data_IF_420278088744
#
_entry.id   IF_420278088744
#
_cell.length_a   1.000
_cell.length_b   1.000
_cell.length_c   1.000
_cell.angle_alpha   90.00
_cell.angle_beta   90.00
_cell.angle_gamma   90.00
#
_symmetry.space_group_name_H-M   'P 1'
#
loop_
_entity.id
_entity.type
_entity.pdbx_description
1 polymer ?
#
# COMPACT_ATOMS: atom_id res chain seq x y z
N UNK A 1 -20.45 13.83 10.99
CA UNK A 1 -19.92 14.18 10.09
C UNK A 1 -18.54 15.55 10.39
N UNK A 2 -18.76 16.32 11.14
CA UNK A 2 -18.10 17.13 11.55
C UNK A 2 -16.72 16.84 11.62
N UNK A 3 -16.20 15.88 12.03
CA UNK A 3 -14.57 15.18 12.31
C UNK A 3 -14.62 14.55 11.49
N UNK A 4 -15.39 13.97 10.18
CA UNK A 4 -14.91 13.61 8.98
C UNK A 4 -14.61 14.38 8.28
N UNK A 5 -15.37 15.80 8.52
CA UNK A 5 -15.24 16.97 7.16
C UNK A 5 -14.19 17.60 7.65
N UNK A 6 -13.45 17.92 8.62
CA UNK A 6 -12.15 18.03 9.33
C UNK A 6 -11.11 17.53 8.70
N UNK A 7 -11.06 16.12 9.20
CA UNK A 7 -10.29 15.03 8.80
C UNK A 7 -10.07 15.15 7.27
N UNK A 8 -11.03 15.15 5.85
CA UNK A 8 -10.65 15.41 4.87
C UNK A 8 -10.32 17.06 4.63
N UNK A 9 -10.06 17.64 5.26
CA UNK A 9 -9.92 19.09 5.01
C UNK A 9 -8.12 18.90 5.45
N UNK A 10 -7.81 18.50 6.38
CA UNK A 10 -6.52 18.12 6.99
C UNK A 10 -5.57 17.30 6.21
N UNK A 11 -6.10 16.59 5.86
CA UNK A 11 -5.50 15.06 4.29
C UNK A 11 -5.46 15.97 2.81
N UNK A 12 -6.52 17.12 2.81
CA UNK A 12 -5.98 17.71 1.40
C UNK A 12 -4.80 18.78 2.10
N UNK A 13 -4.86 19.66 2.81
CA UNK A 13 -3.82 20.53 3.08
C UNK A 13 -2.78 19.91 3.64
N UNK A 14 -2.57 18.88 3.93
CA UNK A 14 -1.45 17.99 4.50
C UNK A 14 -0.73 17.83 2.83
N UNK A 15 -1.23 17.59 1.59
CA UNK A 15 -0.84 17.65 0.42
C UNK A 15 -0.22 19.33 -0.04
N UNK A 16 -0.62 20.33 0.34
CA UNK A 16 -0.25 21.53 0.15
C UNK A 16 0.88 22.57 0.75
N UNK A 17 0.57 21.55 2.11
CA UNK A 17 1.31 22.28 3.73
C UNK A 17 2.81 21.04 3.38
N UNK A 18 2.73 20.48 3.66
CA UNK A 18 3.97 19.29 4.35
C UNK A 18 4.15 18.61 2.64
N UNK A 19 3.55 18.44 1.59
CA UNK A 19 3.91 17.65 0.32
C UNK A 19 4.51 19.03 -0.11
N UNK A 20 4.94 20.02 0.05
CA UNK A 20 5.65 21.08 -0.34
C UNK A 20 6.87 20.93 0.13
N UNK A 21 6.73 21.29 1.80
CA UNK A 21 7.92 20.94 2.93
C UNK A 21 8.33 19.59 2.50
N UNK A 22 8.52 18.26 2.57
CA UNK A 22 8.97 17.24 2.38
C UNK A 22 9.43 17.55 0.26
N UNK A 23 9.06 17.77 -0.54
CA UNK A 23 9.54 18.72 -1.72
C UNK A 23 11.28 19.41 -1.96
N UNK A 24 10.69 20.35 -1.16
CA UNK A 24 11.72 21.15 -0.62
C UNK A 24 12.85 20.96 0.21
N UNK A 25 12.26 19.47 1.08
CA UNK A 25 13.69 19.18 1.62
C UNK A 25 14.58 18.23 1.25
N UNK A 26 14.06 17.45 0.33
CA UNK A 26 14.46 16.58 -0.85
C UNK A 26 15.33 17.61 -1.90
N UNK A 27 14.89 18.36 -2.13
CA UNK A 27 15.57 19.77 -2.94
C UNK A 27 15.70 18.70 -4.47
N UNK A 28 14.04 18.54 -5.02
CA UNK A 28 13.65 18.39 -6.26
C UNK A 28 14.24 19.31 -7.46
N UNK A 29 14.82 18.89 -8.19
CA UNK A 29 15.94 19.79 -8.96
C UNK A 29 15.54 19.45 -10.40
N UNK A 30 14.15 20.61 -11.34
CA UNK A 30 14.01 20.00 -12.89
C UNK A 30 14.71 20.23 -13.71
N UNK A 31 15.86 20.59 -13.66
CA UNK A 31 17.16 20.62 -14.39
C UNK A 31 17.93 19.08 -14.19
N UNK A 32 18.01 18.52 -13.27
CA UNK A 32 18.49 17.04 -13.53
C UNK A 32 17.75 15.88 -14.32
N UNK A 33 18.77 15.42 -15.04
CA UNK A 33 18.77 14.29 -15.81
C UNK A 33 17.78 12.92 -15.47
N UNK A 34 16.41 12.57 -15.94
CA UNK A 34 15.66 11.70 -15.18
C UNK A 34 16.01 10.19 -15.67
N UNK A 35 15.72 9.28 -15.56
CA UNK A 35 16.31 7.91 -16.29
C UNK A 35 15.20 7.72 -17.28
N UNK A 36 13.89 8.20 -17.53
CA UNK A 36 13.43 7.92 -18.71
C UNK A 36 13.66 9.11 -19.77
N UNK A 37 14.63 9.60 -19.64
CA UNK A 37 15.14 10.62 -20.88
C UNK A 37 17.06 9.79 -21.08
N UNK A 38 17.87 9.77 -19.95
CA UNK A 38 18.80 8.45 -20.10
C UNK A 38 19.12 7.22 -20.65
N UNK A 39 17.82 6.69 -19.97
CA UNK A 39 18.10 5.19 -20.38
C UNK A 39 16.59 4.77 -21.17
N UNK A 40 16.56 5.70 -21.81
CA UNK A 40 14.59 5.31 -22.80
C UNK A 40 15.08 4.29 -23.37
N UNK A 41 14.16 3.05 -23.60
CA UNK A 41 14.06 1.61 -24.16
C UNK A 41 12.58 1.37 -24.68
N UNK A 42 11.65 2.61 -24.58
CA UNK A 42 10.90 2.44 -24.92
C UNK A 42 10.05 1.31 -24.09
N UNK A 43 10.39 0.30 -23.70
CA UNK A 43 9.47 -0.54 -22.63
C UNK A 43 9.51 -0.16 -21.00
N UNK A 44 10.62 0.02 -20.35
CA UNK A 44 10.14 0.22 -18.76
C UNK A 44 11.05 1.28 -19.03
N UNK A 45 11.34 2.48 -19.66
CA UNK A 45 12.07 3.61 -19.62
C UNK A 45 11.03 4.74 -20.11
N UNK A 46 10.42 4.74 -20.49
CA UNK A 46 9.16 5.86 -21.29
C UNK A 46 9.01 6.68 -20.27
N UNK A 47 9.21 7.97 -21.06
CA UNK A 47 8.77 9.43 -20.53
C UNK A 47 7.07 9.75 -20.93
N UNK A 48 6.69 9.65 -19.78
CA UNK A 48 5.32 10.05 -19.65
C UNK A 48 4.68 11.28 -18.87
N UNK A 49 3.43 11.89 -19.58
CA UNK A 49 3.15 12.93 -19.09
C UNK A 49 2.64 12.66 -17.61
N UNK A 50 2.26 13.85 -16.84
CA UNK A 50 2.45 13.58 -15.67
C UNK A 50 1.56 13.24 -14.91
N UNK A 51 -0.09 13.33 -15.51
CA UNK A 51 -1.39 12.82 -15.10
C UNK A 51 -1.43 11.85 -15.10
N UNK A 52 -0.92 11.00 -16.24
CA UNK A 52 -0.36 9.58 -16.93
C UNK A 52 0.29 8.67 -15.80
N UNK A 53 1.46 9.20 -15.61
CA UNK A 53 2.47 8.90 -14.20
C UNK A 53 1.98 8.53 -12.72
N UNK A 54 0.83 9.80 -12.75
CA UNK A 54 0.24 10.11 -11.40
C UNK A 54 -0.92 8.61 -11.31
N UNK A 55 -1.38 9.01 -12.37
CA UNK A 55 -2.91 7.63 -12.78
C UNK A 55 -2.01 5.72 -12.24
N UNK A 56 -1.15 5.81 -12.79
CA UNK A 56 -0.39 4.67 -13.40
C UNK A 56 -0.25 4.62 -11.69
N UNK A 57 0.71 5.32 -11.14
CA UNK A 57 0.85 5.03 -9.66
C UNK A 57 0.00 5.08 -9.00
N UNK A 58 -1.53 5.73 -8.82
CA UNK A 58 -2.51 5.58 -7.56
C UNK A 58 -3.05 4.36 -8.62
N UNK A 59 -3.25 3.67 -9.49
CA UNK A 59 -3.91 2.49 -9.64
C UNK A 59 -2.74 1.17 -9.05
N UNK A 60 -1.77 1.82 -8.97
CA UNK A 60 -0.68 0.50 -8.28
C UNK A 60 -1.15 0.55 -7.04
N UNK A 61 -0.97 1.74 -6.40
CA UNK A 61 -1.44 1.48 -4.59
C UNK A 61 -2.67 1.10 -4.30
N UNK A 62 -3.37 2.18 -5.11
CA UNK A 62 -5.00 1.61 -4.28
C UNK A 62 -6.03 0.01 -5.33
N UNK A 63 -5.03 -0.50 -4.26
CA UNK A 63 -5.55 -1.65 -4.80
C UNK A 63 -6.81 -2.22 -3.97
N UNK A 64 -6.80 -3.30 -3.05
CA UNK A 64 -8.54 -3.60 -2.58
C UNK A 64 -8.20 -2.24 -0.80
N UNK A 65 -6.73 -2.14 -0.67
CA UNK A 65 -5.99 -1.73 0.30
C UNK A 65 -6.87 -0.65 1.14
N UNK A 66 -7.19 0.35 0.08
CA UNK A 66 -7.86 1.63 1.06
C UNK A 66 -9.21 1.76 0.62
N UNK A 67 -9.93 0.23 0.48
CA UNK A 67 -11.42 -0.19 0.61
C UNK A 67 -11.64 -0.62 1.80
N UNK A 68 -10.96 -2.02 1.88
CA UNK A 68 -11.13 -2.93 2.63
C UNK A 68 -10.62 -3.04 4.14
N UNK A 69 -9.18 -2.03 3.86
CA UNK A 69 -8.30 -2.25 4.96
C UNK A 69 -8.91 -0.92 5.93
N UNK A 70 -9.78 0.32 4.61
CA UNK A 70 -10.28 1.24 5.57
C UNK A 70 -11.81 0.37 6.84
N UNK A 71 -12.46 0.05 5.67
CA UNK A 71 -13.95 -0.97 6.10
C UNK A 71 -13.24 -1.42 7.73
N UNK A 72 -12.49 -2.10 7.22
CA UNK A 72 -11.45 -3.42 8.41
C UNK A 72 -11.38 -2.30 10.01
N UNK A 73 -10.70 -1.29 9.50
CA UNK A 73 -10.37 -0.56 10.31
C UNK A 73 -11.45 0.58 10.71
N UNK A 74 -12.75 0.74 10.17
CA UNK A 74 -13.98 1.17 10.83
C UNK A 74 -14.75 0.36 12.17
N UNK A 75 -13.97 -0.29 12.20
CA UNK A 75 -14.34 -1.08 13.52
C UNK A 75 -14.25 -0.54 14.55
N UNK A 76 -12.75 0.70 14.56
CA UNK A 76 -12.20 1.17 15.79
C UNK A 76 -12.59 2.29 15.49
N UNK A 77 -13.70 2.53 15.26
CA UNK A 77 -14.73 3.94 14.82
C UNK A 77 -13.73 4.88 14.46
N UNK A 78 -13.74 6.58 14.93
CA UNK A 78 -13.34 7.49 14.59
C UNK A 78 -11.65 7.37 14.70
N UNK A 79 -11.25 6.82 15.67
CA UNK A 79 -9.69 6.73 16.01
C UNK A 79 -8.95 6.44 14.44
N UNK A 80 -9.94 5.61 13.38
CA UNK A 80 -9.44 4.99 12.19
C UNK A 80 -9.41 6.39 11.11
N UNK A 81 -9.72 6.96 11.44
CA UNK A 81 -9.70 8.64 10.69
C UNK A 81 -8.55 9.41 10.72
N UNK A 82 -8.28 9.35 12.43
CA UNK A 82 -6.40 9.96 12.79
C UNK A 82 -5.71 9.13 11.97
N UNK A 83 -5.66 7.48 12.18
CA UNK A 83 -4.57 7.07 11.80
C UNK A 83 -4.63 7.05 10.02
N UNK A 84 -5.69 7.17 9.45
CA UNK A 84 -5.39 7.54 7.86
C UNK A 84 -4.89 8.95 7.56
N UNK A 85 -4.91 9.97 8.34
CA UNK A 85 -5.39 11.50 8.12
C UNK A 85 -3.30 11.47 8.20
N UNK A 86 -2.59 10.75 9.63
CA UNK A 86 -1.81 11.55 10.23
C UNK A 86 -0.40 10.30 9.38
N UNK A 87 -1.19 9.15 9.55
CA UNK A 87 -0.84 8.11 9.02
C UNK A 87 -0.24 8.21 7.65
N UNK A 88 -0.81 8.87 6.68
CA UNK A 88 -1.07 9.35 5.12
C UNK A 88 -0.22 10.53 5.00
N UNK A 89 -0.42 11.62 5.49
CA UNK A 89 0.76 12.81 5.81
C UNK A 89 1.92 12.67 5.82
N UNK A 90 2.23 12.23 7.35
CA UNK A 90 3.46 12.44 7.54
C UNK A 90 4.26 10.94 7.61
N UNK A 91 3.51 9.29 7.00
CA UNK A 91 4.28 8.24 6.54
C UNK A 91 3.90 7.63 5.73
N UNK A 92 2.63 7.83 5.11
CA UNK A 92 2.39 7.36 3.69
C UNK A 92 3.03 7.88 2.28
N UNK A 93 2.53 9.28 2.63
CA UNK A 93 3.34 9.92 1.50
C UNK A 93 4.64 10.20 1.72
N UNK A 94 4.97 10.66 2.66
CA UNK A 94 6.47 10.59 2.86
C UNK A 94 7.51 9.41 2.32
N UNK A 95 7.05 8.18 2.80
CA UNK A 95 7.23 6.54 2.36
C UNK A 95 7.23 6.94 0.51
N UNK A 96 6.51 7.22 0.04
CA UNK A 96 6.28 6.85 -1.26
C UNK A 96 6.84 7.71 -2.11
N UNK A 97 6.88 8.98 -1.66
CA UNK A 97 7.74 10.33 -2.19
C UNK A 97 9.07 10.32 -2.35
N UNK A 98 9.35 9.72 -1.22
CA UNK A 98 11.24 9.15 -1.11
C UNK A 98 11.48 8.26 -1.77
N UNK A 99 11.09 6.88 -1.40
CA UNK A 99 10.85 5.26 -2.02
C UNK A 99 11.24 5.53 -4.02
N UNK A 100 10.20 6.39 -4.15
CA UNK A 100 10.28 6.68 -5.91
C UNK A 100 11.46 8.01 -5.81
N UNK A 101 11.65 9.22 -5.51
CA UNK A 101 12.79 9.78 -5.71
C UNK A 101 13.86 9.29 -5.31
N UNK A 102 14.39 8.42 -4.39
CA UNK A 102 15.55 8.19 -4.60
C UNK A 102 15.71 7.13 -5.38
N UNK A 103 14.81 6.42 -5.76
CA UNK A 103 15.13 5.28 -6.88
C UNK A 103 15.22 6.05 -8.22
N UNK A 104 14.49 7.35 -8.20
CA UNK A 104 14.55 8.32 -9.34
C UNK A 104 16.25 8.42 -9.83
N UNK A 105 17.17 9.27 -8.69
CA UNK A 105 17.83 9.61 -8.55
C UNK A 105 19.50 8.53 -8.65
N UNK A 106 18.68 7.13 -8.36
CA UNK A 106 19.42 6.21 -8.31
C UNK A 106 19.05 5.49 -9.86
N UNK A 107 18.68 6.17 -10.90
CA UNK A 107 18.64 5.56 -12.26
C UNK A 107 17.53 4.44 -12.32
N UNK A 108 16.55 4.80 -11.64
CA UNK A 108 15.01 3.57 -11.34
C UNK A 108 15.35 2.48 -11.04
N UNK A 109 16.42 2.50 -9.76
CA UNK A 109 16.66 1.06 -8.86
C UNK A 109 15.56 0.44 -8.32
N UNK A 110 15.60 -0.40 -7.72
CA UNK A 110 14.43 -1.48 -7.32
C UNK A 110 14.53 -1.19 -5.85
N UNK A 111 13.46 -1.12 -4.66
CA UNK A 111 13.64 -1.01 -3.74
C UNK A 111 14.46 -2.20 -2.68
N UNK A 112 14.71 -3.44 -3.22
CA UNK A 112 15.49 -4.19 -2.55
C UNK A 112 17.37 -3.98 -2.57
N UNK A 113 17.74 -3.09 -3.85
CA UNK A 113 18.86 -2.82 -3.91
C UNK A 113 19.04 -1.26 -3.02
N UNK A 114 17.79 -0.83 -3.64
CA UNK A 114 18.33 0.69 -2.16
C UNK A 114 18.47 0.35 -0.91
N UNK A 115 17.62 -0.67 -0.16
CA UNK A 115 17.45 -1.19 0.92
C UNK A 115 19.00 -1.59 0.93
N UNK A 116 19.75 -2.80 -0.20
CA UNK A 116 20.71 -3.10 -0.05
C UNK A 116 22.07 -2.09 -0.01
N UNK A 117 22.30 -1.06 -0.31
CA UNK A 117 22.76 0.11 -0.83
C UNK A 117 23.04 0.70 0.79
N UNK A 118 21.96 1.19 1.51
CA UNK A 118 21.65 1.81 2.72
C UNK A 118 21.55 1.14 3.97
N UNK A 119 21.36 0.05 4.08
CA UNK A 119 21.62 -0.87 5.57
C UNK A 119 21.63 -2.10 5.72
N UNK A 120 23.18 -2.96 4.26
CA UNK A 120 23.44 -3.95 4.14
C UNK A 120 22.58 -5.10 3.08
N UNK A 121 24.31 -5.69 2.91
CA UNK A 121 23.53 -6.66 1.96
C UNK A 121 22.60 -8.07 2.91
N UNK A 122 22.84 -8.08 3.92
CA UNK A 122 22.02 -9.10 5.26
C UNK A 122 20.90 -8.55 4.87
N UNK A 123 20.30 -7.26 5.15
CA UNK A 123 18.89 -6.19 5.17
C UNK A 123 18.14 -6.66 4.24
N UNK A 124 19.18 -6.09 2.62
CA UNK A 124 18.48 -6.70 1.94
C UNK A 124 17.98 -7.72 1.37
N UNK A 125 18.87 -9.06 1.69
CA UNK A 125 18.05 -10.27 1.82
C UNK A 125 16.70 -10.65 2.75
N UNK A 126 16.84 -10.19 3.84
CA UNK A 126 15.81 -10.20 4.37
C UNK A 126 14.61 -9.23 3.57
N UNK A 127 14.90 -8.08 3.45
CA UNK A 127 13.81 -7.26 2.58
C UNK A 127 13.21 -7.94 1.46
N UNK A 128 13.94 -8.60 0.62
CA UNK A 128 13.65 -9.47 -0.50
C UNK A 128 12.80 -11.02 -0.31
N UNK A 129 12.72 -11.27 0.68
CA UNK A 129 12.50 -12.50 1.65
C UNK A 129 10.96 -11.98 1.69
N UNK A 130 10.42 -10.67 2.32
CA UNK A 130 9.71 -10.12 3.02
C UNK A 130 8.61 -9.66 1.78
N UNK A 131 9.45 -8.82 0.79
CA UNK A 131 9.14 -8.76 -1.13
C UNK A 131 8.23 -9.75 -1.02
N UNK A 132 9.15 -11.19 -1.78
CA UNK A 132 8.47 -11.69 -2.65
C UNK A 132 6.77 -12.78 -1.24
N UNK A 133 6.78 -12.60 -0.08
CA UNK A 133 5.87 -13.12 0.95
C UNK A 133 4.58 -12.36 0.46
N UNK A 134 5.20 -11.00 0.73
CA UNK A 134 4.03 -9.84 0.80
C UNK A 134 3.45 -10.11 -0.92
N UNK A 135 4.07 -10.10 -2.02
CA UNK A 135 3.33 -10.16 -3.09
C UNK A 135 2.87 -11.38 -3.80
N UNK A 136 3.34 -12.42 -2.73
CA UNK A 136 2.73 -13.77 -3.07
C UNK A 136 1.44 -13.82 -2.43
N UNK A 137 1.28 -13.53 -1.48
CA UNK A 137 -0.25 -12.92 0.06
C UNK A 137 -0.84 -11.84 -1.01
N UNK A 138 -0.50 -10.78 -1.88
CA UNK A 138 -1.26 -9.67 -2.79
C UNK A 138 -2.21 -10.61 -3.74
N UNK A 139 -1.13 -12.10 -4.42
CA UNK A 139 -1.68 -12.24 -5.66
C UNK A 139 -2.61 -13.23 -5.18
N UNK A 140 -2.98 -14.16 -4.05
CA UNK A 140 -4.27 -14.74 -3.04
C UNK A 140 -5.11 -13.68 -3.03
N UNK A 141 -4.87 -12.34 -2.49
CA UNK A 141 -6.05 -11.82 -1.71
C UNK A 141 -6.65 -11.03 -2.75
N UNK A 142 -5.50 -10.71 -3.99
CA UNK A 142 -6.04 -9.87 -5.07
C UNK A 142 -7.12 -10.72 -6.14
N UNK A 143 -6.94 -11.98 -5.81
CA UNK A 143 -8.02 -13.22 -6.87
C UNK A 143 -9.21 -13.10 -6.13
N UNK A 144 -9.11 -13.57 -4.23
CA UNK A 144 -10.17 -14.04 -4.04
C UNK A 144 -11.39 -13.09 -3.34
N UNK A 145 -10.45 -12.08 -3.01
CA UNK A 145 -11.58 -10.50 -3.32
C UNK A 145 -12.54 -10.22 -4.13
N UNK A 146 -11.74 -9.99 -5.75
CA UNK A 146 -12.79 -9.45 -6.63
C UNK A 146 -13.49 -10.72 -7.00
N UNK A 147 -13.40 -12.15 -6.76
CA UNK A 147 -13.78 -13.45 -7.20
C UNK A 147 -14.81 -13.51 -6.27
N UNK A 148 -15.14 -13.14 -4.99
CA UNK A 148 -15.91 -12.85 -4.27
C UNK A 148 -17.44 -11.64 -4.72
N UNK A 149 -16.54 -10.88 -4.95
CA UNK A 149 -17.49 -9.43 -5.63
C UNK A 149 -18.16 -9.88 -6.99
N UNK A 150 -17.61 -10.35 -7.72
CA UNK A 150 -18.14 -10.78 -8.70
C UNK A 150 -19.14 -12.16 -8.98
N UNK A 151 -19.00 -12.91 -7.66
CA UNK A 151 -20.40 -14.19 -7.47
C UNK A 151 -21.35 -13.49 -7.32
N UNK A 152 -21.20 -12.47 -6.46
CA UNK A 152 -22.44 -11.85 -6.05
C UNK A 152 -23.25 -10.47 -6.98
N UNK A 153 -22.51 -10.20 -8.31
CA UNK A 153 -23.00 -9.86 -9.10
C UNK A 153 -23.56 -10.31 -10.57
N UNK A 154 -22.88 -11.82 -10.70
CA UNK A 154 -23.42 -12.71 -11.63
C UNK A 154 -24.68 -13.38 -11.27
N UNK A 155 -25.02 -14.40 -12.13
CA UNK A 155 -26.37 -15.22 -11.85
C UNK A 155 -25.31 -16.42 -11.57
N UNK A 156 -26.05 -17.26 -10.29
CA UNK A 156 -26.00 -18.17 -9.33
C UNK A 156 -24.80 -19.13 -9.83
N UNK A 157 -24.82 -19.66 -10.90
CA UNK A 157 -23.79 -20.76 -11.35
C UNK A 157 -22.67 -20.42 -11.54
N UNK A 158 -22.12 -18.74 -11.50
CA UNK A 158 -20.98 -18.39 -12.22
C UNK A 158 -20.42 -18.26 -10.52
N UNK A 159 -20.12 -19.45 -9.32
CA UNK A 159 -19.31 -18.75 -8.23
C UNK A 159 -18.11 -18.31 -8.15
N UNK A 160 -18.03 -18.21 -6.96
CA UNK A 160 -16.66 -17.63 -6.37
C UNK A 160 -15.63 -18.26 -6.94
N UNK A 161 -15.27 -19.77 -6.61
CA UNK A 161 -14.51 -20.52 -7.28
C UNK A 161 -14.51 -20.80 -8.65
N UNK A 162 -15.11 -20.57 -9.46
CA UNK A 162 -15.28 -20.02 -11.15
C UNK A 162 -14.27 -18.88 -11.33
N UNK A 163 -14.79 -17.50 -10.17
CA UNK A 163 -14.16 -16.56 -10.62
C UNK A 163 -12.83 -16.19 -10.55
N UNK A 164 -11.90 -16.88 -9.55
CA UNK A 164 -11.15 -17.60 -8.31
C UNK A 164 -9.91 -17.84 -9.48
N UNK A 165 -10.58 -19.07 -10.53
CA UNK A 165 -9.96 -20.16 -11.69
C UNK A 165 -9.39 -18.55 -12.33
N UNK A 166 -10.57 -17.72 -12.82
CA UNK A 166 -10.42 -17.10 -13.89
C UNK A 166 -9.51 -15.79 -13.67
N UNK A 167 -9.85 -15.26 -12.59
CA UNK A 167 -8.69 -14.49 -12.37
C UNK A 167 -7.15 -14.15 -12.26
N UNK A 168 -7.07 -16.03 -11.09
CA UNK A 168 -5.96 -16.41 -11.48
C UNK A 168 -5.48 -16.75 -13.16
N UNK A 169 -5.71 -17.70 -13.66
CA UNK A 169 -5.73 -17.84 -15.72
C UNK A 169 -4.84 -16.71 -15.64
N UNK A 170 -5.88 -15.84 -15.63
CA UNK A 170 -5.54 -14.21 -16.00
C UNK A 170 -4.02 -13.67 -15.73
N UNK A 171 -4.13 -14.17 -14.14
CA UNK A 171 -2.72 -13.52 -14.12
C UNK A 171 -1.31 -14.12 -14.72
N UNK A 172 -1.70 -15.37 -14.71
CA UNK A 172 -0.83 -16.83 -15.05
C UNK A 172 -0.54 -16.05 -16.52
N UNK A 173 -1.67 -15.78 -17.37
CA UNK A 173 -1.41 -15.25 -18.87
C UNK A 173 -0.82 -13.94 -18.47
N UNK A 174 -1.17 -12.85 -18.19
CA UNK A 174 -0.70 -11.57 -18.02
C UNK A 174 0.94 -11.62 -17.72
N UNK A 175 0.97 -12.40 -16.84
CA UNK A 175 2.36 -12.05 -16.11
C UNK A 175 3.46 -12.64 -17.29
N UNK A 176 2.84 -13.31 -18.70
CA UNK A 176 4.06 -13.71 -19.70
C UNK A 176 4.35 -12.43 -20.82
N UNK A 177 2.87 -11.65 -20.80
CA UNK A 177 2.99 -10.53 -21.92
C UNK A 177 3.67 -9.17 -21.12
N UNK A 178 4.23 -8.80 -22.49
CA UNK A 178 4.66 -7.49 -22.35
C UNK A 178 3.80 -6.06 -21.09
N UNK A 179 3.99 -5.61 -20.15
CA UNK A 179 3.34 -4.41 -19.57
C UNK A 179 2.23 -3.83 -20.88
N UNK A 180 2.88 -3.16 -21.73
CA UNK A 180 2.54 -1.89 -22.11
C UNK A 180 1.14 -2.22 -23.51
N UNK A 181 0.73 -3.20 -23.65
CA UNK A 181 -0.22 -3.69 -24.78
C UNK A 181 -1.48 -3.97 -23.66
N UNK A 182 -1.46 -4.66 -22.39
CA UNK A 182 -2.40 -4.82 -21.28
C UNK A 182 -2.76 -3.54 -21.01
N UNK A 183 -1.70 -2.81 -20.15
CA UNK A 183 -2.23 -1.99 -19.19
C UNK A 183 -2.38 -0.73 -19.69
N UNK A 184 -1.83 -0.37 -20.99
CA UNK A 184 -1.66 0.83 -21.23
C UNK A 184 -3.28 1.58 -21.66
N UNK A 185 -3.94 0.69 -22.31
CA UNK A 185 -5.14 1.18 -22.25
C UNK A 185 -6.65 1.14 -21.67
N UNK A 186 -6.22 0.05 -20.32
CA UNK A 186 -7.22 -0.26 -19.58
C UNK A 186 -7.14 0.90 -18.49
N UNK A 187 -6.17 0.85 -18.18
CA UNK A 187 -5.70 1.94 -16.71
C UNK A 187 -6.54 2.98 -16.27
N UNK A 188 -6.47 3.81 -17.46
CA UNK A 188 -7.64 5.30 -17.49
C UNK A 188 -8.95 4.69 -17.21
N UNK A 189 -9.76 4.29 -17.68
CA UNK A 189 -11.04 3.39 -17.52
C UNK A 189 -11.22 2.83 -15.90
N UNK A 190 -10.27 1.87 -15.73
CA UNK A 190 -9.95 1.73 -14.10
C UNK A 190 -9.97 2.50 -13.32
N UNK A 191 -9.32 3.78 -13.70
CA UNK A 191 -9.02 4.76 -12.52
C UNK A 191 -10.03 6.02 -12.93
N UNK A 192 -10.69 5.72 -13.88
CA UNK A 192 -11.66 6.70 -14.05
C UNK A 192 -13.11 5.77 -13.34
N UNK A 193 -13.38 4.74 -13.22
CA UNK A 193 -14.30 3.49 -12.29
C UNK A 193 -13.90 4.10 -10.94
N UNK A 194 -12.54 4.07 -10.18
CA UNK A 194 -12.42 3.84 -8.96
C UNK A 194 -12.59 5.31 -8.35
N UNK A 195 -11.90 6.56 -8.91
CA UNK A 195 -12.09 7.91 -9.34
C UNK A 195 -14.03 8.06 -8.92
N UNK A 196 -14.69 7.60 -9.79
CA UNK A 196 -16.01 7.94 -9.71
C UNK A 196 -16.40 7.19 -8.74
N UNK A 197 -16.00 5.80 -8.15
CA UNK A 197 -17.01 5.24 -7.19
C UNK A 197 -16.10 6.08 -5.31
N UNK A 198 -15.18 7.15 -5.44
CA UNK A 198 -14.53 7.58 -4.14
C UNK A 198 -15.43 8.63 -4.61
N UNK A 199 -15.34 9.42 -5.51
CA UNK A 199 -16.57 11.00 -5.60
C UNK A 199 -17.97 10.57 -5.15
N UNK A 200 -18.81 9.45 -5.68
CA UNK A 200 -20.11 9.09 -5.56
C UNK A 200 -20.44 8.56 -4.08
N UNK A 201 -19.82 8.06 -3.42
CA UNK A 201 -19.98 7.57 -1.91
C UNK A 201 -19.63 8.76 -1.31
N UNK A 202 -18.31 9.52 -1.59
CA UNK A 202 -18.56 10.73 -0.86
C UNK A 202 -19.69 11.58 -1.16
N UNK A 203 -20.32 11.87 -2.18
CA UNK A 203 -21.09 12.82 -2.71
C UNK A 203 -22.58 12.28 -1.45
N UNK A 204 -22.37 10.52 -1.63
CA UNK A 204 -23.45 10.25 -0.79
C UNK A 204 -23.41 10.38 0.64
N UNK A 205 -22.67 10.18 0.99
CA UNK A 205 -22.03 11.05 2.28
C UNK A 205 -22.38 12.26 2.86
N UNK A 206 -22.56 13.26 2.21
CA UNK A 206 -22.68 14.73 2.21
C UNK A 206 -24.09 14.94 1.77
N UNK A 207 -25.10 14.34 1.15
CA UNK A 207 -26.29 13.83 0.74
C UNK A 207 -26.90 13.79 1.96
N UNK A 208 -26.64 12.24 2.21
CA UNK A 208 -27.31 11.15 3.50
C UNK A 208 -27.04 11.48 4.87
N UNK A 209 -25.73 12.45 5.03
CA UNK A 209 -25.58 12.84 6.23
C UNK A 209 -25.83 12.15 7.28
N UNK A 210 -25.16 10.84 6.93
CA UNK A 210 -25.22 9.48 8.01
C UNK A 210 -24.99 10.15 9.47
N UNK A 211 -25.29 9.32 10.77
CA UNK A 211 -25.04 9.91 12.07
C UNK A 211 -23.77 8.99 12.02
N UNK A 212 -22.65 9.73 12.25
CA UNK A 212 -21.13 9.54 12.60
C UNK A 212 -21.22 9.95 13.96
N UNK A 213 -20.21 8.75 14.37
CA UNK A 213 -19.38 9.26 15.76
C UNK A 213 -18.41 10.52 15.47
N UNK A 214 -18.96 11.52 16.41
CA UNK A 214 -17.52 12.61 16.69
C UNK A 214 -16.79 12.45 17.51
N UNK A 215 -15.54 12.50 17.85
CA UNK A 215 -14.54 11.98 18.28
C UNK A 215 -14.28 12.75 19.73
N UNK A 216 -14.77 13.91 19.59
CA UNK A 216 -15.34 15.02 21.21
C UNK A 216 -16.61 14.00 21.97
N UNK A 217 -17.13 12.55 21.35
CA UNK A 217 -17.80 12.16 22.21
C UNK A 217 -17.29 10.70 22.20
N UNK A 218 -16.68 10.42 22.20
CA UNK A 218 -15.41 9.13 21.72
C UNK A 218 -15.50 8.60 20.37
N UNK A 219 -14.43 7.66 20.79
CA UNK A 219 -14.22 6.82 19.59
C UNK A 219 -15.50 6.22 18.63
N UNK A 220 -16.38 5.67 18.96
CA UNK A 220 -17.58 4.93 18.66
C UNK A 220 -17.02 3.46 18.30
N UNK A 221 -15.73 3.01 19.22
CA UNK A 221 -15.02 1.44 18.74
C UNK A 221 -16.73 0.24 18.99
N UNK A 222 -16.52 0.15 18.10
CA UNK A 222 -17.31 -1.82 17.70
C UNK A 222 -16.45 -2.74 17.82
N UNK A 223 -14.96 -2.48 18.10
CA UNK A 223 -14.44 -3.82 18.16
C UNK A 223 -13.72 -4.01 19.58
N UNK A 224 -14.07 -4.70 20.77
CA UNK A 224 -14.26 -4.60 21.87
C UNK A 224 -13.10 -5.70 22.40
N UNK A 225 -13.19 -6.48 20.75
CA UNK A 225 -11.88 -7.73 21.08
C UNK A 225 -10.58 -7.58 21.00
N UNK A 226 -10.13 -6.53 20.09
CA UNK A 226 -8.69 -6.23 20.01
C UNK A 226 -8.60 -4.86 20.17
N UNK A 227 -7.27 -4.39 20.71
CA UNK A 227 -7.13 -3.04 21.41
C UNK A 227 -6.96 -2.15 19.71
N UNK A 228 -6.88 -0.87 19.97
CA UNK A 228 -6.70 -0.14 19.04
C UNK A 228 -5.14 -0.30 18.48
N UNK A 229 -4.22 -0.28 19.26
CA UNK A 229 -2.79 -0.24 19.07
C UNK A 229 -2.41 -1.67 19.47
N UNK A 230 -1.49 -2.76 18.59
CA UNK A 230 -1.45 -2.24 17.49
C UNK A 230 -2.65 -3.01 16.51
N UNK A 231 -3.27 -2.75 16.40
CA UNK A 231 -4.56 -3.77 15.67
C UNK A 231 -5.42 -3.16 14.42
N UNK A 232 -5.68 -1.78 14.97
CA UNK A 232 -6.11 -1.06 14.21
C UNK A 232 -4.75 -0.04 12.80
N UNK A 233 -3.52 -0.16 13.30
CA UNK A 233 -2.74 0.33 12.54
C UNK A 233 -2.34 -0.78 11.45
N UNK A 234 -2.77 -2.23 11.62
CA UNK A 234 -2.01 -2.83 10.72
C UNK A 234 -3.21 -3.11 10.29
N UNK A 235 -4.74 -3.25 10.42
CA UNK A 235 -6.07 -3.69 9.88
C UNK A 235 -5.69 -2.42 8.54
N UNK A 236 -5.38 -0.80 8.68
CA UNK A 236 -5.36 -0.12 8.28
C UNK A 236 -3.92 -0.11 7.52
N UNK A 237 -3.51 -0.71 6.59
CA UNK A 237 -1.92 -1.08 5.87
C UNK A 237 -2.01 0.44 4.81
N UNK A 238 -2.83 -0.33 3.72
CA UNK A 238 -3.05 0.17 3.07
C UNK A 238 -4.11 1.58 2.96
N UNK A 239 -3.69 2.90 2.29
CA UNK A 239 -4.83 4.10 3.31
C UNK A 239 -4.29 4.93 4.13
N UNK A 240 -3.14 4.52 4.83
CA UNK A 240 -2.28 5.39 5.93
C UNK A 240 -0.49 5.24 5.54
N UNK A 241 0.04 3.88 5.89
CA UNK A 241 1.43 3.51 5.37
C UNK A 241 1.56 2.29 4.22
N UNK A 242 2.18 1.85 3.55
CA UNK A 242 2.11 0.63 3.19
C UNK A 242 3.55 0.58 2.05
N UNK A 243 4.57 -0.50 2.74
CA UNK A 243 5.18 -1.11 2.34
C UNK A 243 5.24 -1.91 0.63
N UNK A 244 4.21 -2.08 0.09
CA UNK A 244 3.92 -3.02 -1.05
C UNK A 244 4.15 -1.01 -2.31
N UNK A 245 3.52 0.09 -1.32
CA UNK A 245 4.19 1.15 -2.60
C UNK A 245 5.34 1.12 -2.67
N UNK A 246 6.24 0.98 -2.00
CA UNK A 246 7.87 1.04 -2.11
C UNK A 246 8.01 -0.16 -3.26
N UNK A 247 7.64 -1.23 -3.38
CA UNK A 247 7.93 -2.13 -4.58
C UNK A 247 7.51 -1.12 -6.36
N UNK A 248 6.21 -0.10 -6.06
CA UNK A 248 5.41 -0.17 -6.93
C UNK A 248 6.51 1.59 -7.57
N UNK A 249 6.75 2.12 -6.66
CA UNK A 249 7.21 3.79 -6.87
C UNK A 249 8.48 3.36 -8.12
N UNK A 250 9.55 2.51 -7.97
CA UNK A 250 10.81 2.54 -8.67
C UNK A 250 10.31 2.27 -10.02
N UNK A 251 9.10 1.35 -10.38
CA UNK A 251 8.39 1.34 -11.93
C UNK A 251 7.99 2.57 -12.30
N UNK A 252 7.34 3.08 -11.56
CA UNK A 252 6.65 4.82 -12.22
C UNK A 252 7.97 5.85 -12.14
N UNK A 253 8.77 5.66 -11.08
CA UNK A 253 10.00 6.72 -10.81
C UNK A 253 11.27 6.22 -12.44
N UNK A 254 10.89 5.06 -13.39
CA UNK A 254 11.82 5.40 -14.59
C UNK A 254 10.71 5.98 -15.91
N UNK A 255 9.58 6.48 -15.63
CA UNK A 255 8.66 7.34 -16.59
C UNK A 255 8.60 8.49 -15.98
N UNK A 256 8.75 9.08 -15.05
CA UNK A 256 8.80 10.63 -14.75
C UNK A 256 9.60 11.39 -16.07
N UNK A 257 9.40 12.40 -16.43
CA UNK A 257 10.18 13.37 -17.52
C UNK A 257 10.75 14.39 -16.11
N UNK A 258 10.47 14.85 -15.04
CA UNK A 258 11.13 15.70 -14.21
C UNK A 258 10.87 15.73 -12.85
N UNK A 259 12.14 15.59 -12.24
CA UNK A 259 12.15 15.64 -10.73
C UNK A 259 10.84 16.40 -9.57
N UNK A 260 10.04 17.43 -10.37
CA UNK A 260 9.19 18.24 -9.85
C UNK A 260 7.92 17.62 -9.49
N UNK A 261 7.90 16.47 -10.84
CA UNK A 261 6.90 15.94 -11.16
C UNK A 261 6.34 15.18 -9.91
N UNK A 262 7.78 14.50 -9.34
CA UNK A 262 7.46 13.49 -7.95
C UNK A 262 6.26 13.96 -6.89
N UNK A 263 6.34 15.19 -6.56
CA UNK A 263 5.22 15.59 -5.38
C UNK A 263 3.95 15.31 -6.30
N UNK A 264 3.69 15.55 -7.18
CA UNK A 264 1.84 14.82 -7.77
C UNK A 264 2.06 13.58 -7.84
N UNK A 265 3.01 12.66 -8.24
CA UNK A 265 2.95 11.67 -8.97
C UNK A 265 3.24 10.21 -7.62
N UNK A 266 3.92 11.21 -6.86
CA UNK A 266 3.84 9.56 -5.45
C UNK A 266 3.04 10.18 -4.09
N UNK A 267 3.67 11.58 -3.60
CA UNK A 267 2.89 12.29 -2.50
C UNK A 267 1.94 12.69 -2.97
N UNK A 268 1.05 12.73 -3.75
CA UNK A 268 -0.19 13.04 -4.34
C UNK A 268 -1.62 12.03 -4.60
N UNK A 269 -0.58 10.61 -5.10
CA UNK A 269 -1.14 9.51 -5.04
C UNK A 269 -1.58 8.60 -4.00
N UNK A 270 -0.40 8.89 -3.07
CA UNK A 270 -0.61 8.53 -1.52
C UNK A 270 -2.26 9.14 -0.87
N UNK A 271 -1.62 10.42 -0.81
CA UNK A 271 -2.67 11.45 -0.38
C UNK A 271 -4.40 11.22 -1.03
N UNK A 272 -3.87 10.80 -2.41
CA UNK A 272 -5.58 10.32 -3.10
C UNK A 272 -6.39 9.20 -2.51
N UNK A 273 -5.11 7.82 -2.37
CA UNK A 273 -5.01 7.08 -1.76
C UNK A 273 -5.92 6.94 -0.08
N UNK A 274 -5.22 7.68 0.60
CA UNK A 274 -5.93 8.31 2.52
C UNK A 274 -7.08 8.67 1.76
N UNK A 275 -7.51 9.63 0.99
CA UNK A 275 -9.33 10.08 0.30
C UNK A 275 -10.09 9.19 0.49
N UNK A 276 -9.61 8.07 -0.44
CA UNK A 276 -10.36 7.07 -0.71
C UNK A 276 -10.55 6.16 0.50
N UNK A 277 -9.46 5.61 1.24
CA UNK A 277 -9.92 5.17 2.45
C UNK A 277 -10.67 5.96 3.34
N UNK A 278 -10.06 7.32 3.87
CA UNK A 278 -11.46 8.26 4.73
C UNK A 278 -12.58 7.69 4.13
N UNK A 279 -12.88 8.18 3.05
CA UNK A 279 -14.35 7.84 2.62
C UNK A 279 -14.90 6.49 2.96
N UNK A 280 -14.48 5.68 2.76
CA UNK A 280 -14.64 4.14 3.45
C UNK A 280 -14.86 4.28 4.76
N UNK A 281 -13.69 4.17 5.49
CA UNK A 281 -14.12 4.37 6.78
C UNK A 281 -15.22 5.00 7.64
N UNK A 282 -15.71 6.15 6.91
CA UNK A 282 -16.72 6.57 7.34
C UNK A 282 -17.92 6.07 6.84
N UNK A 283 -18.01 6.04 5.74
CA UNK A 283 -19.72 4.78 5.51
C UNK A 283 -19.12 3.63 5.94
N UNK A 284 -18.19 2.98 6.47
CA UNK A 284 -18.19 1.46 7.00
C UNK A 284 -18.91 1.80 8.37
N UNK A 285 -18.15 3.27 9.20
CA UNK A 285 -18.71 3.51 9.82
C UNK A 285 -19.85 4.08 10.76
N UNK A 286 -20.67 4.33 9.19
CA UNK A 286 -21.80 4.91 8.96
C UNK A 286 -23.25 3.24 9.07
N UNK A 287 -22.49 1.98 8.35
CA UNK A 287 -22.67 1.53 7.99
C UNK A 287 -22.90 0.26 9.09
N UNK A 288 -21.88 -0.19 9.96
CA UNK A 288 -21.98 -0.68 11.16
C UNK A 288 -23.53 -0.86 12.27
N UNK A 289 -23.62 0.18 12.94
CA UNK A 289 -24.35 0.61 13.59
C UNK A 289 -25.89 -0.43 13.29
N UNK A 290 -26.69 -0.23 11.89
CA UNK A 290 -27.34 -1.12 12.13
C UNK A 290 -27.41 -2.40 10.90
N UNK A 291 -26.00 -2.84 10.68
CA UNK A 291 -25.83 -3.96 9.54
C UNK A 291 -25.16 -5.17 10.82
N UNK A 292 -24.33 -4.23 11.86
CA UNK A 292 -23.11 -4.77 12.47
C UNK A 292 -22.16 -5.74 11.87
N UNK A 293 -20.62 -5.73 12.61
CA UNK A 293 -19.41 -6.02 12.11
C UNK A 293 -19.18 -6.94 11.74
N UNK A 294 -19.45 -8.09 11.97
CA UNK A 294 -18.98 -9.05 11.00
C UNK A 294 -19.36 -9.77 9.48
N UNK A 295 -19.89 -8.87 8.77
CA UNK A 295 -19.74 -9.00 7.47
C UNK A 295 -18.45 -9.11 6.95
N UNK A 296 -18.14 -9.30 5.75
CA UNK A 296 -16.94 -9.02 5.10
C UNK A 296 -16.82 -8.28 4.36
N UNK A 297 -15.58 -7.60 4.12
CA UNK A 297 -15.20 -6.09 3.66
C UNK A 297 -15.99 -5.93 2.14
N UNK A 298 -16.03 -7.30 1.44
CA UNK A 298 -16.61 -7.47 0.02
C UNK A 298 -18.53 -7.22 0.42
N UNK A 299 -18.82 -7.78 1.33
CA UNK A 299 -20.00 -7.65 1.53
C UNK A 299 -20.68 -6.16 2.06
N UNK A 300 -19.56 -5.53 2.62
CA UNK A 300 -19.61 -4.20 3.04
C UNK A 300 -19.78 -3.44 2.18
N UNK A 301 -18.61 -3.80 1.19
CA UNK A 301 -18.33 -2.17 0.18
C UNK A 301 -20.18 -2.81 -0.87
N UNK A 302 -20.50 -3.92 -1.32
CA UNK A 302 -21.51 -4.35 -1.96
C UNK A 302 -23.01 -3.65 -1.65
N UNK A 303 -23.18 -3.48 -0.12
CA UNK A 303 -24.02 -3.25 0.27
C UNK A 303 -23.98 -1.59 0.45
N UNK A 304 -23.02 -0.76 1.16
CA UNK A 304 -23.29 0.19 0.84
C UNK A 304 -23.19 1.00 -0.73
N UNK A 305 -22.94 0.03 -2.11
CA UNK A 305 -22.86 0.81 -2.99
C UNK A 305 -24.10 0.28 -3.48
N UNK A 306 -25.01 -0.49 -3.34
CA UNK A 306 -26.39 -0.24 -3.72
C UNK A 306 -26.97 0.25 -3.19
N UNK A 307 -27.60 0.32 -1.82
CA UNK A 307 -28.08 1.11 -0.79
C UNK A 307 -28.10 2.22 -0.97
N UNK A 308 -26.47 2.70 -1.27
CA UNK A 308 -26.47 4.48 -1.31
C UNK A 308 -26.39 4.62 -2.82
N UNK A 309 -25.56 4.18 -3.93
CA UNK A 309 -25.68 4.65 -5.22
C UNK A 309 -26.68 4.20 -6.23
N UNK A 310 -28.05 3.73 -5.37
CA UNK A 310 -28.51 2.27 -6.33
C UNK A 310 -28.38 1.23 -7.43
N UNK A 311 -29.18 1.31 -8.13
CA UNK A 311 -28.68 -0.31 -8.83
C UNK A 311 -27.74 0.07 -9.90
N UNK A 312 -28.12 0.96 -10.34
CA UNK A 312 -26.80 1.16 -11.67
C UNK A 312 -25.90 2.05 -11.35
N UNK A 313 -25.52 3.08 -10.34
CA UNK A 313 -24.44 3.73 -9.82
C UNK A 313 -23.58 2.83 -8.95
N UNK A 314 -24.34 1.98 -8.10
CA UNK A 314 -23.57 0.81 -7.08
C UNK A 314 -22.81 -0.15 -8.17
N UNK A 315 -24.00 -0.71 -9.08
CA UNK A 315 -22.64 -1.23 -9.83
C UNK A 315 -21.53 -0.80 -10.69
N UNK A 316 -21.74 0.68 -10.97
CA UNK A 316 -20.22 1.00 -11.55
C UNK A 316 -19.32 1.14 -10.37
N UNK A 317 -19.59 1.54 -9.50
CA UNK A 317 -18.92 1.92 -8.20
C UNK A 317 -18.11 0.51 -7.45
N UNK A 318 -18.76 -0.60 -7.92
CA UNK A 318 -18.53 -2.21 -7.44
C UNK A 318 -17.45 -2.84 -8.43
N UNK A 319 -17.69 -2.26 -9.93
CA UNK A 319 -16.67 -2.49 -11.17
C UNK A 319 -15.75 -2.03 -10.54
N UNK A 320 -15.47 -0.87 -10.27
CA UNK A 320 -14.20 -0.15 -10.00
C UNK A 320 -13.14 -0.76 -8.66
N UNK A 321 -14.26 -1.17 -7.84
CA UNK A 321 -13.45 -2.04 -6.36
C UNK A 321 -12.88 -3.37 -6.85
N UNK A 322 -13.15 -3.84 -8.10
CA UNK A 322 -13.31 -5.04 -8.69
C UNK A 322 -11.88 -5.09 -9.61
N UNK A 323 -11.75 -4.26 -10.33
CA UNK A 323 -11.11 -4.02 -11.39
C UNK A 323 -9.46 -3.43 -10.93
N UNK A 324 -9.47 -2.50 -9.64
CA UNK A 324 -8.48 -1.77 -9.18
C UNK A 324 -7.69 -3.29 -8.41
N UNK A 325 -8.04 -4.14 -7.96
CA UNK A 325 -7.00 -5.31 -7.67
C UNK A 325 -6.64 -6.29 -8.79
N UNK A 326 -7.70 -6.58 -9.68
CA UNK A 326 -7.24 -7.09 -10.49
C UNK A 326 -5.79 -6.61 -11.31
N UNK A 327 -5.96 -5.33 -11.77
CA UNK A 327 -4.70 -4.66 -12.41
C UNK A 327 -3.83 -4.34 -11.41
N UNK A 328 -3.69 -4.35 -9.89
CA UNK A 328 -2.56 -3.97 -9.16
C UNK A 328 -2.16 -5.34 -9.25
N UNK A 329 -3.08 -6.69 -8.79
CA UNK A 329 -2.14 -8.30 -8.92
C UNK A 329 -1.55 -8.82 -10.17
N UNK A 330 -2.37 -8.22 -10.75
CA UNK A 330 -1.09 -8.44 -12.01
C UNK A 330 0.50 -8.41 -11.77
N UNK A 331 0.24 -6.96 -11.71
CA UNK A 331 1.94 -6.29 -11.06
C UNK A 331 3.00 -6.43 -10.24
N UNK A 332 1.74 -7.31 -9.31
CA UNK A 332 2.47 -7.61 -8.11
C UNK A 332 3.31 -9.14 -8.25
N UNK A 333 2.42 -10.01 -8.85
CA UNK A 333 3.06 -11.03 -9.85
C UNK A 333 4.05 -10.99 -10.44
N UNK A 334 4.01 -10.38 -11.45
CA UNK A 334 4.97 -9.28 -12.25
C UNK A 334 6.39 -9.47 -11.55
N UNK A 335 6.40 -8.93 -10.41
CA UNK A 335 7.31 -7.90 -9.22
C UNK A 335 7.76 -8.48 -8.69
N UNK A 336 6.95 -10.01 -8.72
CA UNK A 336 7.76 -10.99 -7.41
C UNK A 336 8.36 -12.04 -8.70
N UNK A 337 8.11 -12.24 -9.74
CA UNK A 337 8.84 -12.84 -10.85
C UNK A 337 10.08 -12.33 -11.35
N UNK A 338 10.05 -10.55 -11.32
CA UNK A 338 11.66 -9.94 -11.25
C UNK A 338 12.19 -9.87 -10.75
N UNK A 339 11.99 -10.26 -9.09
CA UNK A 339 12.33 -10.24 -7.96
C UNK A 339 13.12 -11.62 -7.76
N UNK A 340 12.36 -12.25 -8.32
CA UNK A 340 13.59 -13.56 -8.16
C UNK A 340 14.29 -13.75 -8.92
N UNK A 341 13.72 -13.44 -10.56
CA UNK A 341 15.14 -13.32 -12.10
C UNK A 341 16.10 -12.63 -11.38
N UNK A 342 16.00 -11.76 -11.02
CA UNK A 342 17.39 -10.42 -10.05
C UNK A 342 18.20 -10.61 -9.46
N UNK A 343 17.13 -11.69 -8.26
CA UNK A 343 18.24 -12.53 -7.00
C UNK A 343 18.92 -13.65 -7.76
N UNK A 344 18.17 -14.36 -8.23
CA UNK A 344 19.09 -15.64 -9.03
C UNK A 344 20.25 -15.35 -10.41
N UNK A 345 20.24 -13.75 -10.93
CA UNK A 345 20.96 -13.47 -12.09
C UNK A 345 20.35 -13.98 -13.12
N UNK A 346 18.82 -14.37 -13.45
CA UNK A 346 18.21 -15.06 -14.47
C UNK A 346 17.51 -14.28 -15.32
N UNK A 347 17.85 -14.40 -16.54
CA UNK A 347 17.70 -13.63 -18.14
C UNK A 347 16.15 -14.40 -18.16
N UNK A 348 15.36 -13.29 -18.63
CA UNK A 348 13.91 -13.24 -18.64
C UNK A 348 13.79 -12.89 -20.05
N UNK A 349 14.45 -13.43 -21.24
CA UNK A 349 14.09 -13.25 -22.25
C UNK A 349 14.06 -15.03 -22.67
N UNK A 350 12.59 -14.54 -23.28
CA UNK A 350 11.58 -15.59 -24.10
C UNK A 350 10.55 -16.17 -22.79
N UNK A 351 9.58 -16.76 -23.26
CA UNK A 351 8.31 -17.20 -22.32
C UNK A 351 8.87 -18.35 -21.54
N UNK A 352 9.76 -19.27 -21.97
CA UNK A 352 10.16 -20.67 -21.70
C UNK A 352 10.52 -19.87 -20.11
N UNK A 353 11.79 -19.22 -20.07
CA UNK A 353 12.53 -18.81 -18.93
C UNK A 353 11.30 -17.91 -17.99
N UNK A 354 10.52 -17.13 -18.35
CA UNK A 354 9.69 -16.62 -17.77
C UNK A 354 8.10 -17.72 -16.88
N UNK A 355 8.39 -18.72 -17.93
CA UNK A 355 7.65 -19.68 -17.54
C UNK A 355 8.12 -20.59 -15.91
N UNK A 356 9.34 -20.32 -16.21
CA UNK A 356 10.36 -21.25 -15.07
C UNK A 356 10.21 -20.85 -13.86
N UNK A 357 10.23 -19.55 -13.52
CA UNK A 357 9.92 -18.58 -12.48
C UNK A 357 8.77 -18.61 -12.29
N UNK A 358 7.87 -18.75 -13.06
CA UNK A 358 6.32 -18.36 -12.69
C UNK A 358 5.75 -19.00 -12.47
N UNK A 359 5.65 -20.48 -12.76
CA UNK A 359 5.02 -22.22 -12.60
C UNK A 359 5.16 -22.18 -10.52
N UNK A 360 6.41 -22.35 -9.84
CA UNK A 360 6.36 -22.20 -8.72
C UNK A 360 5.98 -21.52 -7.89
N UNK A 361 5.80 -19.63 -8.40
CA UNK A 361 5.85 -18.37 -7.91
C UNK A 361 3.72 -19.22 -7.88
N UNK A 362 3.37 -19.45 -8.73
CA UNK A 362 1.68 -19.06 -9.48
C UNK A 362 1.21 -20.76 -8.33
N UNK A 363 1.89 -21.63 -7.85
CA UNK A 363 1.81 -23.03 -7.26
C UNK A 363 1.89 -22.78 -5.70
N UNK A 364 2.42 -21.94 -5.38
CA UNK A 364 2.52 -21.64 -3.78
C UNK A 364 1.46 -20.66 -3.45
N UNK A 365 0.70 -19.53 -4.83
CA UNK A 365 -0.22 -18.76 -4.36
C UNK A 365 -1.37 -19.65 -4.24
N UNK A 366 -1.37 -20.60 -5.82
CA UNK A 366 -2.64 -21.42 -5.79
C UNK A 366 -2.60 -22.27 -4.25
N UNK A 367 -1.44 -22.77 -3.79
CA UNK A 367 -1.69 -23.71 -2.65
C UNK A 367 -2.12 -22.44 -1.26
N UNK A 368 -1.46 -21.29 -1.16
CA UNK A 368 -2.99 -20.32 -0.07
C UNK A 368 -4.30 -20.16 -0.39
N UNK A 369 -4.35 -19.69 -1.79
CA UNK A 369 -5.86 -19.85 -1.77
C UNK A 369 -6.67 -20.98 -2.24
N UNK A 370 -6.28 -22.40 -2.18
CA UNK A 370 -6.64 -23.37 -1.71
C UNK A 370 -6.75 -23.61 -0.27
N UNK A 371 -6.17 -23.03 0.66
CA UNK A 371 -5.91 -22.56 2.02
C UNK A 371 -7.03 -21.90 2.67
N UNK A 372 -7.16 -20.98 1.68
CA UNK A 372 -7.98 -19.80 1.73
C UNK A 372 -9.51 -20.14 2.07
N UNK A 373 -9.79 -20.82 0.81
CA UNK A 373 -11.38 -21.88 0.55
C UNK A 373 -12.03 -22.87 1.54
N UNK A 374 -10.82 -23.70 2.20
CA UNK A 374 -11.08 -25.12 2.67
C UNK A 374 -11.22 -24.76 4.32
N UNK A 375 -10.16 -23.57 4.78
CA UNK A 375 -10.22 -23.85 6.08
C UNK A 375 -11.00 -22.46 6.62
N UNK A 376 -12.03 -22.37 7.39
CA UNK A 376 -13.22 -21.74 7.99
C UNK A 376 -12.42 -19.81 8.47
N UNK A 377 -11.46 -19.83 8.88
CA UNK A 377 -10.40 -18.77 8.95
C UNK A 377 -9.37 -18.52 7.75
N UNK A 378 -9.54 -18.94 7.43
CA UNK A 378 -8.21 -19.34 6.04
C UNK A 378 -7.71 -17.74 5.42
N UNK A 379 -8.77 -17.34 4.55
CA UNK A 379 -8.63 -16.14 4.40
C UNK A 379 -8.71 -14.83 5.04
N UNK A 380 -9.05 -14.99 6.59
CA UNK A 380 -8.76 -13.73 7.60
C UNK A 380 -7.50 -13.74 7.85
N UNK A 381 -6.90 -14.89 7.93
CA UNK A 381 -5.47 -15.40 8.55
C UNK A 381 -4.33 -14.92 7.27
N UNK A 382 -4.48 -15.43 5.76
CA UNK A 382 -3.65 -14.65 5.02
C UNK A 382 -3.95 -12.77 4.80
N UNK A 383 -5.17 -12.55 5.03
CA UNK A 383 -5.34 -10.76 5.02
C UNK A 383 -4.80 -10.30 6.44
N UNK A 384 -4.33 -10.87 7.68
CA UNK A 384 -3.47 -10.68 8.64
C UNK A 384 -2.26 -10.90 8.40
N UNK A 385 -1.64 -11.78 7.65
CA UNK A 385 -0.52 -12.08 7.29
C UNK A 385 0.07 -10.64 6.27
N UNK A 386 -0.92 -10.50 5.29
CA UNK A 386 -0.72 -9.39 4.23
C UNK A 386 -0.31 -8.08 4.78
N UNK A 387 -1.37 -8.02 5.63
CA UNK A 387 -1.22 -6.52 6.17
C UNK A 387 -0.30 -6.13 6.57
N UNK A 388 0.33 -7.80 8.09
CA UNK A 388 1.65 -7.35 8.71
C UNK A 388 3.24 -7.09 7.83
N UNK A 389 3.14 -7.84 6.51
CA UNK A 389 3.76 -8.25 5.97
C UNK A 389 4.27 -6.82 5.38
N UNK A 390 3.03 -6.06 4.41
CA UNK A 390 3.03 -4.98 3.81
C UNK A 390 3.67 -3.63 4.73
N UNK A 391 3.27 -3.71 6.25
CA UNK A 391 3.85 -2.59 7.44
C UNK A 391 5.49 -3.27 7.54
N UNK A 392 5.68 -4.32 7.76
CA UNK A 392 6.94 -4.60 7.96
C UNK A 392 7.91 -3.94 6.79
N UNK A 393 7.78 -4.08 5.93
CA UNK A 393 8.43 -3.42 4.27
C UNK A 393 8.35 -2.39 4.09
N UNK A 394 7.43 -1.74 5.16
CA UNK A 394 7.66 -0.15 5.62
C UNK A 394 8.47 0.58 6.18
N UNK A 395 8.59 -0.29 7.44
CA UNK A 395 9.92 -0.30 8.28
C UNK A 395 10.56 -0.46 7.53
N UNK A 396 11.80 -1.31 6.70
CA UNK A 396 12.99 -1.19 6.32
C UNK A 396 13.16 -0.61 5.54
N UNK A 397 11.89 0.32 4.62
CA UNK A 397 11.87 1.25 3.41
C UNK A 397 12.26 2.65 4.46
N UNK A 398 11.63 2.91 5.23
CA UNK A 398 11.96 4.28 6.70
C UNK A 398 13.11 4.31 6.82
N UNK A 399 14.06 3.06 6.85
CA UNK A 399 15.23 3.05 7.97
C UNK A 399 16.37 2.98 6.86
N UNK A 400 16.14 2.61 5.70
CA UNK A 400 17.03 2.58 4.51
C UNK A 400 17.04 4.36 3.66
N UNK A 401 15.62 4.89 3.94
CA UNK A 401 15.42 5.78 3.54
C UNK A 401 15.99 7.46 4.89
N UNK A 402 15.58 6.54 5.90
CA UNK A 402 16.55 7.77 7.23
C UNK A 402 18.16 8.17 6.80
N UNK A 403 18.64 6.44 6.68
CA UNK A 403 20.00 6.67 6.61
C UNK A 403 20.52 7.42 5.21
N UNK A 404 19.49 7.44 4.05
CA UNK A 404 19.84 8.10 2.77
C UNK A 404 19.71 9.61 3.70
N UNK A 405 18.70 10.39 4.18
CA UNK A 405 18.42 11.72 4.52
C UNK A 405 20.05 11.59 5.12
N UNK A 406 20.27 10.91 6.35
CA UNK A 406 21.15 11.56 7.06
C UNK A 406 22.81 11.63 6.58
N UNK A 407 22.77 10.48 5.23
CA UNK A 407 24.14 10.76 4.26
C UNK A 407 24.00 12.21 3.20
N UNK A 408 22.84 11.82 3.35
CA UNK A 408 22.41 13.74 1.99
C UNK A 408 22.95 14.85 3.28
N UNK A 409 22.85 14.89 4.43
CA UNK A 409 23.11 16.06 5.54
C UNK A 409 21.87 16.06 5.53
N UNK A 410 20.74 15.84 5.22
CA UNK A 410 18.95 16.15 5.03
C UNK A 410 18.52 16.04 6.88
N UNK A 411 17.04 17.02 7.00
CA UNK A 411 16.65 16.22 8.27
C UNK A 411 15.64 15.29 8.04
N UNK A 412 16.38 14.06 8.70
CA UNK A 412 15.79 12.64 8.28
C UNK A 412 15.06 12.71 9.60
N UNK A 413 14.44 13.46 10.40
CA UNK A 413 13.71 13.26 11.47
C UNK A 413 11.80 12.88 10.86
N UNK A 414 11.92 13.31 9.86
CA UNK A 414 10.78 13.46 8.63
C UNK A 414 10.77 11.78 8.32
N UNK A 415 11.73 10.80 8.64
CA UNK A 415 11.39 9.28 8.08
C UNK A 415 12.05 8.38 9.67
N UNK A 416 12.70 9.15 10.12
CA UNK A 416 12.92 8.40 11.50
C UNK A 416 11.75 8.46 12.61
N UNK A 417 11.04 9.51 12.50
CA UNK A 417 9.88 9.48 14.05
C UNK A 417 8.90 8.18 12.96
N UNK A 418 8.15 7.91 11.24
CA UNK A 418 7.78 7.14 11.53
C UNK A 418 8.56 5.98 10.98
N UNK A 419 9.78 5.67 11.24
CA UNK A 419 10.46 4.46 11.01
C UNK A 419 10.28 4.17 12.51
N UNK A 420 10.47 4.88 13.86
CA UNK A 420 10.54 4.43 14.67
C UNK A 420 8.62 3.61 15.53
N UNK A 421 7.48 4.61 14.89
CA UNK A 421 6.48 4.20 15.05
C UNK A 421 6.18 2.96 14.47
N UNK A 422 6.83 2.63 13.31
CA UNK A 422 6.08 1.40 12.22
C UNK A 422 6.93 0.09 13.21
N UNK A 423 8.33 0.67 13.45
CA UNK A 423 8.87 -0.55 14.00
C UNK A 423 8.11 -1.37 15.68
N UNK A 424 7.56 0.16 16.24
CA UNK A 424 6.88 -0.35 17.10
C UNK A 424 5.60 -0.93 16.69
N UNK A 425 4.75 -1.03 16.45
CA UNK A 425 3.77 -1.50 15.87
C UNK A 425 3.88 -2.81 15.03
N UNK A 426 4.29 -2.81 14.24
CA UNK A 426 4.97 -4.25 13.91
C UNK A 426 5.45 -5.03 14.45
N UNK A 427 6.19 -4.78 15.29
CA UNK A 427 6.78 -5.46 16.28
C UNK A 427 5.80 -5.91 17.72
N UNK A 428 4.85 -5.10 18.31
CA UNK A 428 4.05 -5.38 18.87
C UNK A 428 3.00 -6.24 18.40
N UNK A 429 2.87 -5.82 17.28
CA UNK A 429 1.87 -6.44 16.80
C UNK A 429 2.08 -8.23 16.23
N UNK A 430 2.98 -8.26 16.22
CA UNK A 430 4.29 -9.80 16.12
C UNK A 430 4.10 -10.21 17.10
N UNK A 431 4.18 -9.82 18.23
CA UNK A 431 4.44 -10.31 19.49
C UNK A 431 2.81 -10.41 20.82
N UNK A 432 1.56 -9.81 20.07
CA UNK A 432 0.52 -9.89 20.40
C UNK A 432 -0.51 -11.07 19.58
N UNK A 433 0.08 -10.70 18.31
CA UNK A 433 -1.09 -11.43 17.27
C UNK A 433 -1.82 -12.90 17.89
N UNK A 434 -2.51 -13.65 17.78
CA UNK A 434 -3.22 -15.13 17.49
C UNK A 434 -2.34 -16.05 16.86
N UNK A 435 -1.95 -15.48 15.74
CA UNK A 435 -1.28 -16.27 14.80
C UNK A 435 0.25 -16.33 14.65
N UNK A 436 0.24 -15.27 15.58
CA UNK A 436 2.08 -15.21 16.02
C UNK A 436 2.41 -15.63 17.56
N UNK A 437 2.91 -15.32 18.23
CA UNK A 437 3.85 -15.46 19.26
C UNK A 437 2.59 -15.00 20.44
N UNK A 438 1.39 -14.60 20.36
CA UNK A 438 0.65 -14.56 21.27
C UNK A 438 0.82 -14.04 22.61
N UNK A 439 1.29 -13.33 22.76
CA UNK A 439 1.89 -13.08 24.36
C UNK A 439 0.98 -11.81 25.20
N UNK A 440 1.02 -11.57 26.10
CA UNK A 440 0.72 -10.65 26.93
C UNK A 440 0.45 -9.18 26.40
N UNK A 441 -0.43 -8.29 26.30
CA UNK A 441 -0.37 -7.10 25.72
C UNK A 441 0.77 -6.34 26.35
N UNK A 442 1.04 -5.89 27.76
CA UNK A 442 1.92 -5.69 28.46
C UNK A 442 3.56 -5.72 28.15
N UNK A 443 3.44 -7.04 27.98
CA UNK A 443 5.02 -7.28 27.56
C UNK A 443 5.29 -6.87 26.07
N UNK A 444 4.10 -7.40 25.33
CA UNK A 444 4.45 -7.00 23.32
C UNK A 444 4.69 -5.89 23.23
N UNK A 445 3.79 -4.53 23.90
CA UNK A 445 4.11 -3.67 24.54
C UNK A 445 5.39 -2.69 24.68
N UNK A 446 6.24 -3.54 25.46
CA UNK A 446 7.08 -3.38 26.02
C UNK A 446 8.56 -3.72 25.44
N UNK A 447 7.95 -4.67 24.27
CA UNK A 447 9.40 -5.36 23.74
C UNK A 447 9.21 -4.77 22.36
N UNK A 448 7.84 -4.03 22.00
CA UNK A 448 7.86 -3.25 20.67
C UNK A 448 8.67 -2.20 20.88
N UNK A 449 8.79 -1.09 21.82
CA UNK A 449 9.02 -0.34 22.38
C UNK A 449 11.00 -0.19 22.05
N UNK A 450 11.42 -1.46 22.84
CA UNK A 450 12.77 -1.18 23.37
C UNK A 450 13.19 -1.73 21.97
N UNK A 451 12.70 -2.23 20.78
CA UNK A 451 13.45 -2.88 19.68
C UNK A 451 13.49 -1.50 19.06
N UNK A 452 12.15 -0.44 18.90
CA UNK A 452 11.89 0.07 18.45
C UNK A 452 13.61 1.40 18.84
N UNK A 453 13.59 1.42 20.32
CA UNK A 453 14.75 2.52 20.74
C UNK A 453 16.38 1.56 20.29
N UNK A 454 16.26 0.13 20.35
CA UNK A 454 17.38 -0.22 19.99
C UNK A 454 18.21 0.25 18.32
N UNK A 455 16.67 0.28 17.20
CA UNK A 455 17.06 0.60 16.16
C UNK A 455 17.51 2.18 15.97
N UNK A 456 17.31 2.89 17.04
CA UNK A 456 17.05 4.24 17.03
C UNK A 456 18.69 4.69 17.39
N UNK A 457 19.20 3.93 18.84
CA UNK A 457 20.12 3.26 19.36
C UNK A 457 21.05 3.04 18.15
N UNK A 458 21.17 1.94 17.33
CA UNK A 458 22.23 1.50 16.02
C UNK A 458 22.34 2.92 15.22
N UNK A 459 21.36 3.52 14.86
CA UNK A 459 21.66 4.20 13.69
C UNK A 459 22.40 5.59 14.21
N UNK A 460 22.24 6.06 15.93
CA UNK A 460 22.86 7.39 16.52
C UNK A 460 24.25 6.84 16.76
N UNK A 461 24.74 5.26 16.74
CA UNK A 461 25.69 4.41 17.25
C UNK A 461 26.59 4.61 15.77
N UNK A 462 25.97 4.25 14.73
CA UNK A 462 26.39 4.33 13.17
C UNK A 462 26.74 5.82 12.27
N UNK A 463 25.77 6.94 12.45
CA UNK A 463 25.65 8.35 12.50
C UNK A 463 27.04 9.22 13.24
N UNK A 464 27.52 8.49 14.16
CA UNK A 464 28.71 8.89 15.24
C UNK A 464 29.75 8.71 14.81
N UNK A 465 29.80 7.33 14.08
CA UNK A 465 30.96 6.58 13.63
C UNK A 465 31.12 7.11 12.05
N UNK A 466 29.99 7.26 10.99
CA UNK A 466 30.12 8.18 10.00
C UNK A 466 30.48 9.81 9.77
N UNK A 467 30.37 10.40 11.00
CA UNK A 467 30.95 11.76 10.67
C UNK A 467 32.19 12.14 11.09
N UNK A 468 33.04 10.74 12.16
CA UNK A 468 34.01 10.46 11.92
C UNK A 468 35.30 10.24 11.37
N UNK A 469 34.76 9.18 10.18
CA UNK A 469 35.14 8.80 8.57
C UNK A 469 35.12 10.02 7.71
N UNK A 470 33.97 10.70 7.73
CA UNK A 470 33.64 11.64 6.51
C UNK A 470 32.82 12.98 6.70
N UNK A 471 33.86 14.01 7.57
CA UNK A 471 33.60 14.96 8.01
C UNK A 471 32.93 15.45 6.65
N UNK A 472 31.47 16.31 6.89
CA UNK A 472 30.88 16.48 5.98
C UNK A 472 31.39 18.06 5.42
N UNK A 473 31.91 17.60 4.21
CA UNK A 473 31.84 19.24 3.32
C UNK A 473 30.96 20.04 3.73
N UNK A 474 31.90 21.19 4.99
CA UNK A 474 30.81 22.32 5.24
C UNK A 474 30.88 22.86 3.76
N UNK A 475 29.65 23.20 3.28
CA UNK A 475 28.59 24.18 2.19
C UNK A 475 29.03 25.66 2.88
#
# INVERSE_FOLDING_TARGET
>A
MVTFSIALVILILGYFIYGKFISKLFGADPTRPVPSQEKSDGVDYVSMPTWKAFMIQFLNIAGLGPVFGAIMGAKFGTASYLWIVFGTIFGGAVHDYLSGMVSLRNGGESLPNLVGRYLGKGIQSVFTLFSLLLLVLVGCVFVSQPAELLSKITPDNLTTNFWMIVIFVYYLVATLFPIDKVIGRFYPLIGGLLIFMAVAILTALFVRQPDLPEMWNGFGVKYEKYPIFPMMFVSIACGAVSGFHGTQSPMVARCIRNEKNGQVVFYGAMVMEGIVALIWAAAATAYFPTHGVNESAATVTMNISKEWLGAVGGLIAILGVIAAPISTGDTAMRSARLIIADSLNFTQRGVVNRLLISIPLFGITLGLLFFSVTKSEGFAIIWRYFAWSNQMLSVFTFWALTVYLCREGKNYLVTLIPAMFMTCVTTTYFMMAPECLHMPGIISYIIGFLISLNFLLALLRWKYHYHMHFPTKTR
#
